data_IF_415885745009
#
_entry.id   IF_415885745009
#
_cell.length_a   1.000
_cell.length_b   1.000
_cell.length_c   1.000
_cell.angle_alpha   90.00
_cell.angle_beta   90.00
_cell.angle_gamma   90.00
#
_symmetry.space_group_name_H-M   'P 1'
#
loop_
_entity.id
_entity.type
_entity.pdbx_description
1 polymer ?
#
# COMPACT_ATOMS: atom_id res chain seq x y z
N UNK A 1 -75.30 7.44 -8.35
CA UNK A 1 -75.52 8.79 -8.46
C UNK A 1 -73.96 9.70 -7.92
N UNK A 2 -73.12 10.54 -8.34
CA UNK A 2 -72.67 10.78 -9.58
C UNK A 2 -71.34 11.54 -9.45
N UNK A 3 -70.59 11.90 -10.58
CA UNK A 3 -69.28 12.45 -10.98
C UNK A 3 -68.31 12.55 -9.72
N UNK A 4 -67.20 12.91 -10.03
CA UNK A 4 -66.17 13.48 -10.76
C UNK A 4 -66.03 14.79 -11.09
N UNK A 5 -64.82 15.63 -10.57
CA UNK A 5 -64.22 16.44 -11.53
C UNK A 5 -63.05 16.97 -9.86
N UNK A 6 -62.04 16.60 -10.50
CA UNK A 6 -60.76 17.22 -11.59
C UNK A 6 -60.29 19.04 -11.15
N UNK A 7 -59.09 18.83 -10.47
CA UNK A 7 -58.31 19.58 -11.00
C UNK A 7 -56.98 19.85 -10.17
N UNK A 8 -55.66 19.60 -11.42
CA UNK A 8 -55.95 20.19 -12.24
C UNK A 8 -54.84 21.63 -11.44
N UNK A 9 -53.84 21.70 -10.70
CA UNK A 9 -53.61 22.70 -10.62
C UNK A 9 -51.62 22.40 -10.88
N UNK A 10 -51.20 22.80 -12.40
CA UNK A 10 -49.95 22.77 -12.86
C UNK A 10 -49.04 23.74 -12.11
N UNK A 11 -48.10 23.66 -11.28
CA UNK A 11 -47.12 24.60 -11.00
C UNK A 11 -45.76 24.12 -12.23
N UNK A 12 -45.89 25.12 -12.72
CA UNK A 12 -44.96 25.17 -13.97
C UNK A 12 -43.67 25.53 -13.11
N UNK A 13 -42.58 24.59 -12.92
CA UNK A 13 -41.29 25.27 -12.98
C UNK A 13 -40.40 25.02 -13.94
N UNK A 14 -40.19 26.22 -14.42
CA UNK A 14 -39.72 26.72 -15.38
C UNK A 14 -38.32 26.57 -15.16
N UNK A 15 -37.57 25.51 -14.77
CA UNK A 15 -35.91 25.08 -15.83
C UNK A 15 -35.44 25.82 -17.08
N UNK A 16 -34.69 26.85 -16.67
CA UNK A 16 -34.23 27.66 -17.57
C UNK A 16 -32.89 26.64 -18.07
N UNK A 17 -33.05 26.07 -19.85
CA UNK A 17 -31.72 25.59 -19.57
C UNK A 17 -31.00 26.29 -20.79
N UNK A 18 -29.90 27.08 -20.50
CA UNK A 18 -28.63 28.13 -20.82
C UNK A 18 -27.66 26.80 -20.51
N UNK A 19 -27.38 26.41 -21.47
CA UNK A 19 -25.87 25.66 -21.51
C UNK A 19 -25.32 26.42 -22.55
N UNK A 20 -24.35 26.89 -22.16
CA UNK A 20 -23.35 28.22 -22.35
C UNK A 20 -22.15 26.97 -23.26
N UNK A 21 -22.06 27.14 -24.45
CA UNK A 21 -20.64 26.50 -24.76
C UNK A 21 -19.38 27.11 -24.55
N UNK A 22 -18.44 26.79 -23.52
CA UNK A 22 -16.93 26.89 -23.62
C UNK A 22 -16.49 27.30 -24.35
N UNK A 23 -15.46 28.46 -24.83
CA UNK A 23 -14.71 28.20 -25.99
C UNK A 23 -13.49 27.93 -25.84
N UNK A 24 -13.00 27.09 -26.68
CA UNK A 24 -12.14 26.89 -26.98
C UNK A 24 -10.77 27.83 -26.89
N UNK A 25 -9.84 27.08 -26.14
CA UNK A 25 -8.67 28.44 -25.86
C UNK A 25 -7.61 27.28 -27.13
N UNK A 26 -7.74 28.05 -28.11
CA UNK A 26 -5.81 28.19 -28.52
C UNK A 26 -4.97 28.60 -27.83
N UNK A 27 -3.84 27.67 -27.19
CA UNK A 27 -2.84 27.93 -27.10
C UNK A 27 -2.13 27.32 -28.11
N UNK A 28 -1.36 28.31 -28.91
CA UNK A 28 -0.03 28.49 -29.95
C UNK A 28 0.79 28.34 -28.61
N UNK A 29 1.78 27.23 -28.93
CA UNK A 29 3.25 27.24 -28.64
C UNK A 29 3.96 26.79 -29.92
N UNK A 30 4.76 27.64 -30.24
CA UNK A 30 5.86 27.46 -30.53
C UNK A 30 6.95 27.18 -29.50
N UNK A 31 7.55 26.14 -29.89
CA UNK A 31 8.72 25.83 -29.58
C UNK A 31 9.81 25.22 -30.25
N UNK A 32 10.39 26.32 -30.66
CA UNK A 32 11.87 26.16 -31.36
C UNK A 32 12.77 25.55 -29.97
N UNK A 33 13.47 24.75 -30.90
CA UNK A 33 14.83 23.68 -30.44
C UNK A 33 15.18 23.66 -28.99
N UNK A 34 15.36 22.44 -29.34
CA UNK A 34 16.64 21.92 -28.92
C UNK A 34 17.52 20.25 -29.48
N UNK A 35 17.88 20.35 -30.55
CA UNK A 35 17.97 18.79 -30.99
C UNK A 35 19.63 18.93 -30.33
N UNK A 36 19.81 17.87 -29.11
CA UNK A 36 20.83 17.62 -29.39
C UNK A 36 21.42 16.25 -29.05
N UNK A 37 21.58 15.69 -29.87
CA UNK A 37 22.98 14.60 -30.16
C UNK A 37 22.81 13.49 -29.23
N UNK A 38 22.77 12.70 -29.70
CA UNK A 38 23.50 11.42 -29.29
C UNK A 38 24.08 10.57 -30.35
N UNK A 39 25.17 11.15 -30.34
CA UNK A 39 26.15 10.17 -31.31
C UNK A 39 27.14 9.62 -30.78
N UNK A 40 27.19 8.02 -30.83
CA UNK A 40 27.79 6.74 -30.28
C UNK A 40 29.31 6.66 -30.38
N UNK A 41 30.26 6.66 -29.63
CA UNK A 41 31.49 5.85 -30.09
C UNK A 41 31.84 4.59 -29.20
N UNK A 42 31.06 3.21 -29.32
CA UNK A 42 32.04 2.24 -28.61
C UNK A 42 33.06 2.14 -29.24
N UNK A 43 34.63 1.79 -28.51
CA UNK A 43 35.32 0.85 -28.66
C UNK A 43 36.74 0.49 -27.39
N UNK A 44 36.56 -0.51 -26.65
CA UNK A 44 38.30 -1.14 -26.38
C UNK A 44 37.75 -2.71 -25.75
N UNK A 45 38.14 -3.24 -26.39
CA UNK A 45 38.48 -4.64 -25.65
C UNK A 45 39.67 -4.79 -25.06
N UNK A 46 39.75 -6.07 -24.86
CA UNK A 46 40.93 -7.05 -23.99
C UNK A 46 41.26 -7.01 -22.68
N UNK A 47 41.34 -8.10 -22.26
CA UNK A 47 42.08 -9.23 -22.05
C UNK A 47 41.93 -10.36 -20.92
N UNK A 48 42.12 -11.44 -20.98
CA UNK A 48 41.87 -12.39 -20.65
C UNK A 48 42.75 -12.43 -19.21
N UNK A 49 42.65 -12.93 -17.87
CA UNK A 49 43.62 -13.81 -17.36
C UNK A 49 42.96 -14.85 -16.27
N UNK A 50 43.35 -16.16 -17.12
CA UNK A 50 42.88 -17.08 -15.96
C UNK A 50 44.05 -17.59 -14.82
N UNK A 51 43.75 -17.74 -13.33
CA UNK A 51 44.25 -17.89 -12.52
C UNK A 51 43.45 -19.40 -11.74
N UNK A 52 44.30 -19.87 -12.18
CA UNK A 52 43.88 -21.43 -11.13
C UNK A 52 45.33 -21.66 -10.21
N UNK A 53 45.41 -22.21 -9.37
CA UNK A 53 46.35 -22.39 -8.74
C UNK A 53 45.96 -22.42 -6.59
N UNK A 54 45.97 -23.48 -5.99
CA UNK A 54 45.98 -23.22 -4.60
C UNK A 54 45.50 -23.96 -3.60
N UNK A 55 45.98 -25.54 -3.48
CA UNK A 55 45.85 -26.69 -2.80
C UNK A 55 45.32 -26.93 -1.07
N UNK A 56 44.46 -28.09 -1.07
CA UNK A 56 44.27 -28.55 0.67
C UNK A 56 43.74 -28.15 1.50
N UNK A 57 42.38 -29.45 1.54
CA UNK A 57 41.22 -29.53 2.85
C UNK A 57 40.63 -30.99 2.50
N UNK A 58 40.92 -32.23 2.90
CA UNK A 58 39.96 -32.79 2.52
C UNK A 58 38.72 -33.14 3.02
N UNK A 59 37.64 -33.80 2.48
CA UNK A 59 36.80 -34.16 3.13
C UNK A 59 35.28 -34.42 3.08
N UNK A 60 34.70 -35.28 2.25
CA UNK A 60 33.25 -35.20 2.15
C UNK A 60 32.31 -35.48 0.88
N UNK A 61 32.88 -36.60 0.26
CA UNK A 61 31.80 -36.91 -0.64
C UNK A 61 30.33 -37.74 0.22
N UNK A 62 29.44 -36.98 -0.19
CA UNK A 62 27.97 -37.89 0.17
C UNK A 62 27.23 -36.96 -1.34
N UNK A 63 26.81 -37.99 -2.30
CA UNK A 63 25.80 -37.80 -3.88
C UNK A 63 24.50 -38.22 -2.56
N UNK A 64 23.67 -37.27 -2.88
CA UNK A 64 21.94 -37.99 -3.19
C UNK A 64 21.64 -36.98 -3.64
N UNK A 65 21.54 -37.33 -4.82
CA UNK A 65 20.01 -37.11 -5.76
C UNK A 65 18.72 -37.72 -5.48
N UNK A 66 17.72 -37.15 -4.91
CA UNK A 66 15.93 -37.79 -4.89
C UNK A 66 15.50 -36.67 -4.51
N UNK A 67 14.63 -35.95 -5.66
CA UNK A 67 13.32 -35.31 -5.71
C UNK A 67 12.20 -35.72 -4.26
N UNK A 68 11.88 -34.25 -3.75
CA UNK A 68 10.47 -34.41 -3.27
C UNK A 68 9.96 -33.15 -3.01
N UNK A 69 9.55 -32.31 -3.59
CA UNK A 69 8.23 -31.40 -3.06
C UNK A 69 8.90 -29.83 -2.44
N UNK A 70 8.37 -29.33 -3.30
CA UNK A 70 7.85 -27.63 -3.04
C UNK A 70 8.19 -27.20 -1.91
N UNK A 71 9.60 -26.34 -1.95
CA UNK A 71 10.18 -24.99 -1.14
C UNK A 71 9.67 -24.21 -1.92
N UNK A 72 8.43 -23.12 -1.46
CA UNK A 72 8.17 -22.11 -2.52
C UNK A 72 9.17 -21.03 -1.92
N UNK A 73 9.69 -21.06 -3.20
CA UNK A 73 10.74 -20.10 -2.90
C UNK A 73 10.77 -18.65 -2.71
N UNK A 74 10.76 -18.27 -1.16
CA UNK A 74 10.34 -17.16 -1.28
C UNK A 74 11.31 -16.05 -1.79
N UNK A 75 10.91 -15.39 -2.86
CA UNK A 75 11.59 -14.57 -4.13
C UNK A 75 12.57 -13.66 -3.44
N UNK A 76 13.38 -13.64 -3.56
CA UNK A 76 14.86 -12.58 -3.02
C UNK A 76 14.28 -11.38 -3.35
N UNK A 77 13.53 -11.06 -3.73
CA UNK A 77 13.01 -9.25 -4.39
C UNK A 77 12.78 -8.84 -2.74
N UNK A 78 11.99 -9.36 -2.16
CA UNK A 78 11.35 -9.20 -0.55
C UNK A 78 12.84 -8.80 0.40
N UNK A 79 13.88 -9.50 0.39
CA UNK A 79 15.26 -9.39 1.31
C UNK A 79 16.36 -7.70 0.60
N UNK A 80 15.96 -7.96 -0.75
CA UNK A 80 16.88 -6.46 -1.79
C UNK A 80 16.16 -5.09 -1.59
N UNK A 81 14.70 -5.59 -1.90
CA UNK A 81 13.75 -4.15 -1.14
C UNK A 81 13.67 -3.66 -0.12
N UNK A 82 13.90 -4.47 1.04
CA UNK A 82 13.70 -4.39 2.19
C UNK A 82 15.02 -3.55 2.68
N UNK A 83 16.45 -4.02 2.31
CA UNK A 83 17.55 -3.07 2.53
C UNK A 83 17.54 -1.86 1.91
N UNK A 84 16.70 -1.91 0.47
CA UNK A 84 16.96 0.07 -0.25
C UNK A 84 16.13 0.51 0.94
N UNK A 85 14.85 -0.09 1.25
CA UNK A 85 14.05 1.00 1.84
C UNK A 85 14.57 1.22 3.57
N UNK A 86 15.47 0.68 3.94
CA UNK A 86 16.17 0.56 5.53
C UNK A 86 17.07 1.34 4.94
N UNK A 87 18.35 1.38 3.57
CA UNK A 87 19.19 2.62 3.43
C UNK A 87 18.60 3.72 3.25
N UNK A 88 17.20 3.80 2.54
CA UNK A 88 16.55 5.27 2.20
C UNK A 88 16.57 6.19 3.96
N UNK A 89 15.27 4.71 4.61
CA UNK A 89 15.51 5.39 5.98
C UNK A 89 16.63 6.01 6.70
N UNK A 90 17.94 5.53 6.57
CA UNK A 90 18.70 5.82 7.40
C UNK A 90 19.59 7.26 6.83
N UNK A 91 19.15 7.32 4.99
CA UNK A 91 19.01 8.96 4.66
C UNK A 91 18.49 10.18 5.01
N UNK A 92 16.99 9.71 5.18
CA UNK A 92 15.79 10.49 5.67
C UNK A 92 16.39 10.98 7.23
N UNK A 93 16.64 9.91 8.05
CA UNK A 93 16.62 10.16 9.43
C UNK A 93 18.21 11.05 9.70
N UNK A 94 19.70 10.62 8.86
CA UNK A 94 20.60 11.47 8.64
C UNK A 94 19.97 12.95 8.37
N UNK A 95 19.01 13.23 7.47
CA UNK A 95 19.15 14.99 7.56
C UNK A 95 18.20 14.96 8.29
N UNK A 96 17.33 14.45 9.03
CA UNK A 96 16.56 15.39 10.02
C UNK A 96 17.72 15.21 11.46
N UNK A 97 18.56 14.57 11.76
CA UNK A 97 19.80 15.20 12.48
C UNK A 97 20.66 16.14 11.96
N UNK A 98 20.86 16.26 10.65
CA UNK A 98 21.52 17.79 10.15
C UNK A 98 20.35 18.95 10.38
N UNK A 99 19.38 18.70 10.04
CA UNK A 99 18.16 19.80 10.60
C UNK A 99 17.81 20.05 11.82
N UNK A 100 18.77 19.27 12.92
CA UNK A 100 18.81 19.79 14.48
C UNK A 100 17.46 18.91 15.04
N UNK A 101 16.97 17.63 14.41
CA UNK A 101 16.32 16.68 15.38
C UNK A 101 17.02 15.58 15.53
N UNK A 102 16.26 15.23 17.06
CA UNK A 102 16.72 14.19 17.37
C UNK A 102 16.29 12.85 17.06
N UNK A 103 16.92 12.14 16.20
CA UNK A 103 16.06 11.20 15.72
C UNK A 103 16.84 9.55 14.86
N UNK A 104 16.20 8.35 16.11
CA UNK A 104 17.32 7.58 15.88
C UNK A 104 17.02 6.83 14.84
N UNK A 105 18.29 5.88 14.12
CA UNK A 105 18.75 4.88 13.67
C UNK A 105 17.34 4.33 13.00
N UNK A 106 16.63 3.81 11.73
CA UNK A 106 16.38 2.65 11.36
C UNK A 106 16.11 1.36 12.40
N UNK A 107 15.31 0.45 12.53
CA UNK A 107 15.37 -0.80 12.96
C UNK A 107 16.02 -1.62 11.90
N UNK A 108 16.23 -2.98 11.94
CA UNK A 108 16.09 -4.21 11.32
C UNK A 108 15.06 -4.19 9.50
N UNK A 109 13.90 -3.60 9.84
CA UNK A 109 13.09 -3.23 9.14
C UNK A 109 12.42 -2.00 8.79
N UNK A 110 13.29 -1.02 8.99
CA UNK A 110 13.56 0.16 8.48
C UNK A 110 12.54 0.83 9.20
N UNK A 111 12.20 0.51 10.50
CA UNK A 111 11.14 1.02 11.27
C UNK A 111 11.70 2.40 12.13
N UNK A 112 11.53 3.92 11.85
CA UNK A 112 12.25 4.54 12.76
C UNK A 112 11.46 4.81 14.06
N UNK A 113 11.51 4.82 15.78
CA UNK A 113 10.71 5.48 16.50
C UNK A 113 10.83 6.86 17.33
N UNK A 114 9.94 7.93 16.21
CA UNK A 114 10.48 8.82 16.60
C UNK A 114 9.63 10.04 17.87
N UNK A 115 9.34 8.66 18.70
CA UNK A 115 8.52 8.71 19.61
C UNK A 115 6.93 9.44 19.72
N UNK A 116 6.58 10.80 19.94
CA UNK A 116 5.56 11.43 20.38
C UNK A 116 5.67 12.29 19.29
N UNK A 117 5.33 11.76 17.92
CA UNK A 117 4.69 12.54 16.94
C UNK A 117 3.90 13.86 17.06
N UNK A 118 3.01 13.62 18.00
CA UNK A 118 2.13 14.94 18.48
C UNK A 118 3.32 15.99 18.54
N UNK A 119 4.17 16.16 19.24
CA UNK A 119 5.05 17.41 19.87
C UNK A 119 6.09 17.51 18.20
N UNK A 120 6.28 16.96 17.71
CA UNK A 120 7.12 16.71 16.41
C UNK A 120 6.25 17.95 15.25
N UNK A 121 4.76 17.58 15.12
CA UNK A 121 3.55 18.29 14.59
C UNK A 121 2.45 19.88 15.02
N UNK A 122 3.76 20.24 16.56
CA UNK A 122 3.51 21.60 16.63
C UNK A 122 4.41 22.03 16.85
N UNK A 123 5.91 21.44 16.54
CA UNK A 123 7.10 22.26 16.57
C UNK A 123 7.72 22.58 15.43
N UNK A 124 7.83 24.20 15.37
CA UNK A 124 8.73 24.99 13.65
C UNK A 124 9.32 24.05 13.67
N UNK A 125 10.45 23.93 14.43
CA UNK A 125 11.73 23.12 14.06
C UNK A 125 11.71 21.63 13.34
N UNK A 126 10.91 20.96 13.66
CA UNK A 126 10.69 19.82 13.25
C UNK A 126 9.59 19.51 11.71
N UNK A 127 8.82 20.78 11.57
CA UNK A 127 8.00 21.12 10.47
C UNK A 127 9.33 21.28 9.24
N UNK A 128 9.45 22.42 9.67
CA UNK A 128 10.55 22.91 8.36
C UNK A 128 12.22 21.48 8.27
N UNK A 129 12.31 21.08 9.33
CA UNK A 129 13.23 19.63 9.21
C UNK A 129 12.76 18.78 8.05
N UNK A 130 11.52 18.37 8.35
CA UNK A 130 10.11 17.40 7.77
C UNK A 130 10.47 18.06 6.06
N UNK A 131 10.14 19.60 6.32
CA UNK A 131 9.83 20.06 4.98
C UNK A 131 11.17 19.78 3.85
N UNK A 132 12.22 19.87 4.62
CA UNK A 132 13.43 20.07 4.26
C UNK A 132 14.02 18.64 3.74
N UNK A 133 13.33 17.80 4.20
CA UNK A 133 14.15 16.28 4.23
C UNK A 133 13.09 15.59 3.36
N UNK A 134 11.76 15.73 3.35
CA UNK A 134 11.24 15.36 2.42
C UNK A 134 10.99 14.86 1.09
N UNK A 135 11.99 15.46 0.18
CA UNK A 135 12.77 14.26 -0.85
C UNK A 135 13.29 13.13 -0.48
N UNK A 136 13.57 12.64 0.76
CA UNK A 136 14.18 11.42 1.32
C UNK A 136 13.26 10.70 1.65
N UNK A 137 12.09 10.80 2.36
CA UNK A 137 11.21 10.63 2.93
C UNK A 137 10.49 9.41 1.74
N UNK A 138 10.89 8.07 1.52
CA UNK A 138 10.39 7.01 0.87
C UNK A 138 9.41 6.67 1.34
N UNK A 139 8.17 5.74 0.22
CA UNK A 139 7.14 5.40 0.85
C UNK A 139 7.18 3.63 0.90
N UNK A 140 6.59 3.45 1.90
CA UNK A 140 6.94 2.02 2.63
C UNK A 140 6.88 0.90 1.08
N UNK A 141 7.30 0.11 0.19
CA UNK A 141 7.06 -0.66 -0.93
C UNK A 141 6.58 -1.80 -0.10
N UNK A 142 5.10 -2.13 -1.41
CA UNK A 142 4.17 -3.38 -0.52
C UNK A 142 4.89 -4.66 -0.26
N UNK A 143 5.73 -5.03 -0.62
CA UNK A 143 6.51 -5.74 0.19
C UNK A 143 7.31 -5.92 1.37
N UNK A 144 7.55 -4.84 1.67
CA UNK A 144 7.68 -3.99 2.94
C UNK A 144 6.85 -4.62 4.04
N UNK A 145 6.05 -3.94 3.80
CA UNK A 145 4.74 -3.52 4.31
C UNK A 145 4.22 -4.41 4.57
N UNK A 146 3.70 -5.57 3.27
CA UNK A 146 3.44 -7.13 4.28
C UNK A 146 4.08 -7.75 4.81
N UNK A 147 5.46 -7.61 4.68
CA UNK A 147 6.48 -8.72 5.68
C UNK A 147 6.70 -8.06 6.96
N UNK A 148 5.78 -6.83 7.21
CA UNK A 148 5.78 -5.91 8.64
C UNK A 148 4.75 -6.53 9.13
N UNK A 149 3.75 -6.67 8.93
CA UNK A 149 2.08 -7.51 9.52
C UNK A 149 2.50 -8.31 10.80
N UNK A 150 1.38 -7.75 11.70
CA UNK A 150 1.89 -8.72 12.70
C UNK A 150 1.27 -10.59 12.30
N UNK A 151 1.98 -11.30 12.92
CA UNK A 151 1.70 -12.62 12.49
C UNK A 151 0.82 -13.08 13.90
N UNK A 152 -0.65 -13.71 13.13
CA UNK A 152 -1.79 -13.69 13.45
C UNK A 152 -1.44 -15.35 14.68
N UNK A 153 -2.13 -15.40 15.26
CA UNK A 153 -2.32 -17.00 16.26
C UNK A 153 -3.10 -17.79 14.88
N UNK A 154 -3.26 -19.06 14.96
CA UNK A 154 -4.24 -19.96 14.03
C UNK A 154 -5.91 -19.43 14.40
N UNK A 155 -6.13 -19.13 15.58
CA UNK A 155 -7.31 -19.29 16.37
C UNK A 155 -7.77 -17.74 15.60
N UNK A 156 -6.97 -16.94 15.44
CA UNK A 156 -7.36 -15.50 14.99
C UNK A 156 -7.32 -15.68 13.41
N UNK A 157 -6.44 -16.73 12.59
CA UNK A 157 -6.80 -16.82 11.30
C UNK A 157 -8.38 -17.60 10.83
N UNK A 158 -8.70 -18.42 11.81
CA UNK A 158 -9.76 -18.92 11.20
C UNK A 158 -11.20 -18.11 11.71
N UNK A 159 -10.83 -16.78 12.53
CA UNK A 159 -12.09 -15.98 13.40
C UNK A 159 -12.02 -14.95 11.80
N UNK A 160 -11.05 -14.94 11.67
CA UNK A 160 -11.19 -13.74 10.60
C UNK A 160 -11.60 -14.06 8.81
N UNK A 161 -11.15 -15.77 8.83
CA UNK A 161 -11.95 -16.61 7.83
C UNK A 161 -13.32 -16.79 7.98
N UNK A 162 -13.66 -17.11 9.23
CA UNK A 162 -15.19 -17.02 9.30
C UNK A 162 -16.14 -15.94 9.10
N UNK A 163 -15.40 -14.86 9.58
CA UNK A 163 -15.80 -13.65 9.53
C UNK A 163 -16.02 -13.20 7.65
N UNK A 164 -15.21 -13.32 6.73
CA UNK A 164 -14.98 -12.98 5.39
C UNK A 164 -16.80 -14.30 4.99
N UNK A 165 -16.65 -15.60 5.58
CA UNK A 165 -17.46 -16.10 4.69
C UNK A 165 -18.62 -15.33 5.19
N UNK A 166 -19.24 -15.01 6.68
CA UNK A 166 -20.15 -14.78 6.79
C UNK A 166 -20.85 -13.28 6.31
N UNK A 167 -20.18 -12.33 6.05
CA UNK A 167 -20.16 -11.52 5.27
C UNK A 167 -20.18 -11.77 4.28
N UNK A 168 -19.61 -12.50 2.95
CA UNK A 168 -20.50 -13.23 2.17
C UNK A 168 -21.55 -13.27 1.71
N UNK A 169 -21.92 -14.72 2.79
CA UNK A 169 -22.76 -15.08 2.68
C UNK A 169 -24.16 -14.30 3.52
N UNK A 170 -23.89 -13.24 4.26
CA UNK A 170 -25.05 -12.45 4.89
C UNK A 170 -25.21 -11.04 3.88
N UNK A 171 -24.73 -10.65 2.98
CA UNK A 171 -24.81 -9.47 2.06
C UNK A 171 -24.28 -8.59 1.78
N UNK A 172 -22.91 -9.66 1.73
CA UNK A 172 -21.42 -8.21 1.04
C UNK A 172 -20.59 -9.11 0.13
N UNK A 173 -21.47 -10.06 -0.97
CA UNK A 173 -20.68 -11.20 -1.82
C UNK A 173 -19.41 -10.71 -2.23
N UNK A 174 -19.13 -9.36 -2.08
CA UNK A 174 -17.47 -8.92 -2.68
C UNK A 174 -16.59 -8.34 -1.19
N UNK A 175 -16.94 -8.86 -0.26
CA UNK A 175 -15.83 -8.95 1.18
C UNK A 175 -14.74 -9.80 0.61
N UNK A 176 -13.95 -9.39 0.59
CA UNK A 176 -12.08 -10.07 0.79
C UNK A 176 -12.14 -11.17 1.76
N UNK A 177 -11.28 -12.18 0.73
CA UNK A 177 -10.82 -13.22 1.46
C UNK A 177 -9.84 -13.13 2.64
N UNK A 178 -9.29 -13.77 2.97
CA UNK A 178 -7.76 -13.23 4.01
C UNK A 178 -7.16 -14.41 3.08
N UNK A 179 -5.69 -14.26 2.93
CA UNK A 179 -4.69 -14.95 2.50
C UNK A 179 -4.38 -16.01 3.41
N UNK A 180 -2.89 -16.52 3.45
CA UNK A 180 -2.89 -18.10 4.41
C UNK A 180 -2.59 -17.80 5.64
N UNK A 181 -2.02 -16.31 5.54
CA UNK A 181 -1.71 -15.71 7.01
C UNK A 181 -2.69 -15.06 7.58
N UNK A 182 -4.20 -15.22 7.27
CA UNK A 182 -5.12 -14.64 7.92
C UNK A 182 -4.91 -13.00 8.01
N UNK A 183 -4.50 -12.58 6.84
CA UNK A 183 -4.75 -10.74 6.46
C UNK A 183 -6.04 -10.84 5.26
N UNK A 184 -7.01 -9.79 5.17
CA UNK A 184 -7.73 -10.06 4.44
C UNK A 184 -6.94 -9.30 2.84
N UNK A 185 -7.20 -9.82 1.74
CA UNK A 185 -6.68 -8.86 0.50
C UNK A 185 -7.35 -7.84 0.02
N UNK A 186 -5.78 -6.90 -0.35
CA UNK A 186 -6.25 -5.36 -0.75
C UNK A 186 -6.89 -5.48 -1.97
N UNK A 187 -8.24 -5.43 -1.64
CA UNK A 187 -8.88 -5.39 -3.29
C UNK A 187 -10.21 -4.46 -2.44
N UNK A 188 -10.72 -3.57 -3.83
CA UNK A 188 -11.60 -2.75 -3.44
C UNK A 188 -13.24 -3.75 -2.98
N UNK A 189 -13.68 -3.32 -2.29
CA UNK A 189 -15.16 -4.36 -1.64
C UNK A 189 -16.43 -2.92 -1.76
N UNK A 190 -17.40 -3.24 -1.61
CA UNK A 190 -18.49 -1.95 -1.18
C UNK A 190 -19.19 -2.25 -0.06
N UNK A 191 -17.83 -1.88 0.84
CA UNK A 191 -18.55 -1.43 2.62
C UNK A 191 -20.01 -0.59 2.66
N UNK A 192 -20.05 0.29 1.59
CA UNK A 192 -21.29 1.07 2.04
C UNK A 192 -22.64 0.76 2.07
N UNK A 193 -22.83 -0.62 0.67
CA UNK A 193 -23.99 -1.15 0.69
C UNK A 193 -24.99 -1.85 1.60
N UNK A 194 -26.01 -1.72 1.02
CA UNK A 194 -27.18 -1.80 2.20
C UNK A 194 -27.22 -3.74 2.65
N UNK A 195 -26.32 -4.59 1.75
CA UNK A 195 -25.51 -5.79 1.97
C UNK A 195 -24.99 -5.69 2.81
N UNK A 196 -23.73 -4.90 3.01
CA UNK A 196 -22.21 -4.58 3.80
C UNK A 196 -22.50 -4.59 5.17
N UNK A 197 -23.89 -3.24 4.72
CA UNK A 197 -23.96 -2.54 6.85
C UNK A 197 -25.09 -3.77 7.11
N UNK A 198 -26.07 -5.20 6.66
CA UNK A 198 -26.27 -5.45 6.96
C UNK A 198 -25.76 -6.61 7.77
N UNK A 199 -24.59 -7.62 6.45
CA UNK A 199 -23.73 -8.58 7.19
C UNK A 199 -22.77 -7.90 8.21
N UNK A 200 -22.22 -6.51 8.28
CA UNK A 200 -21.67 -6.46 9.31
C UNK A 200 -22.21 -6.19 10.74
N UNK A 201 -23.43 -6.14 11.46
CA UNK A 201 -24.31 -6.28 12.11
C UNK A 201 -24.49 -7.60 12.61
N UNK A 202 -24.85 -8.56 11.30
CA UNK A 202 -25.33 -10.18 11.58
C UNK A 202 -23.71 -10.59 12.20
N UNK A 203 -22.57 -10.08 11.60
CA UNK A 203 -21.88 -10.87 11.86
C UNK A 203 -20.83 -10.34 13.18
N UNK A 204 -20.92 -9.47 13.69
CA UNK A 204 -20.27 -8.68 14.80
C UNK A 204 -19.99 -9.72 15.56
N UNK A 205 -20.16 -10.65 16.07
CA UNK A 205 -20.55 -11.97 17.36
C UNK A 205 -19.01 -12.48 16.50
N UNK A 206 -19.03 -12.61 15.44
CA UNK A 206 -17.86 -13.06 15.00
C UNK A 206 -16.68 -12.95 15.48
N UNK A 207 -16.36 -11.70 15.52
CA UNK A 207 -15.13 -10.59 15.63
C UNK A 207 -15.53 -10.33 17.52
N UNK A 208 -16.18 -11.19 18.20
CA UNK A 208 -16.71 -10.48 19.70
C UNK A 208 -16.73 -9.13 19.70
N UNK A 209 -17.83 -8.69 18.77
CA UNK A 209 -18.54 -7.10 18.72
C UNK A 209 -19.82 -7.91 19.46
N UNK A 210 -20.25 -7.30 20.94
CA UNK A 210 -21.58 -8.13 20.85
C UNK A 210 -22.47 -7.43 19.80
N UNK A 211 -23.92 -7.71 19.86
CA UNK A 211 -24.98 -7.24 18.96
C UNK A 211 -25.80 -6.18 19.18
N UNK A 212 -25.39 -5.67 20.44
CA UNK A 212 -25.85 -4.39 21.20
C UNK A 212 -24.62 -3.52 20.87
N UNK A 213 -23.68 -3.00 20.55
CA UNK A 213 -22.44 -2.21 20.56
C UNK A 213 -23.35 -1.33 19.43
N UNK A 214 -23.34 -0.01 19.86
CA UNK A 214 -23.23 1.25 19.53
C UNK A 214 -23.12 1.75 17.80
N UNK A 215 -23.64 1.92 16.81
CA UNK A 215 -23.11 2.23 15.99
C UNK A 215 -22.27 2.92 15.77
N UNK A 216 -21.14 3.22 15.49
CA UNK A 216 -20.05 4.19 14.84
C UNK A 216 -21.19 5.33 14.51
N UNK A 217 -21.17 6.54 15.18
CA UNK A 217 -22.12 8.08 14.46
C UNK A 217 -20.89 8.35 13.56
N UNK A 218 -20.26 8.42 11.97
CA UNK A 218 -19.43 8.90 11.21
C UNK A 218 -19.92 10.19 11.02
#
# INVERSE_FOLDING_TARGET
>A
MGALLRSSRRTQWVAGDDGEEHPGMRARRRFEGRLWLMGAVSLTALTLTTGCGGDGGSGGEVASAATAKGSATASPSGSSELSEYVDAQRRWVSCLRDAGLDAPDPDARGMVDLGDQSKWKRDPKALQAQEKCAGLSVAVPDSVEKAMQPELSQDEIRTKQRYATCMQEHGAPDFPDTDESGHFQDVTWDSTSAGAKRATRACASVIGVPDDAPTPQG
#
